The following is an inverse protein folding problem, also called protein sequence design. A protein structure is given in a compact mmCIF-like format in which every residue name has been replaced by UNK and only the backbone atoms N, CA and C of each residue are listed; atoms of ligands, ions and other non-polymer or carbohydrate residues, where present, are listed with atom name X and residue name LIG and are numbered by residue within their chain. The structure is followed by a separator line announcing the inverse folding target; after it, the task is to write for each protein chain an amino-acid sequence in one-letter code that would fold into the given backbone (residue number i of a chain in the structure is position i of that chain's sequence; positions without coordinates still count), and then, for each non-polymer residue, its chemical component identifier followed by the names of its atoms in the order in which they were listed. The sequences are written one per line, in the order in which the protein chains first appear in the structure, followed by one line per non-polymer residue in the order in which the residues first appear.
data_IF_213207903917
#
_entry.id   IF_213207903917
#
_cell.length_a   1.000
_cell.length_b   1.000
_cell.length_c   1.000
_cell.angle_alpha   90.00
_cell.angle_beta   90.00
_cell.angle_gamma   90.00
#
_symmetry.space_group_name_H-M   'P 1'
#
loop_
_entity.id
_entity.type
_entity.pdbx_description
1 polymer ?
#
# COMPACT_ATOMS: atom_id res chain seq x y z
N UNK A 1 -30.02 1.04 8.42
CA UNK A 1 -29.58 0.86 9.51
C UNK A 1 -28.35 -0.37 8.64
N UNK A 2 -27.12 -0.55 9.41
CA UNK A 2 -26.14 -1.01 8.90
C UNK A 2 -25.55 -2.35 9.34
N UNK A 3 -25.99 -3.44 8.74
CA UNK A 3 -25.67 -5.27 9.13
C UNK A 3 -24.40 -5.22 9.23
N UNK A 4 -23.29 -5.33 10.38
CA UNK A 4 -22.20 -6.18 10.93
C UNK A 4 -22.35 -7.75 10.69
N UNK A 5 -21.83 -7.89 9.99
CA UNK A 5 -21.99 -9.50 9.54
C UNK A 5 -20.45 -9.71 9.95
N UNK A 6 -20.40 -11.09 10.65
CA UNK A 6 -19.34 -11.60 10.89
C UNK A 6 -19.48 -12.97 10.12
N UNK A 7 -17.61 -13.30 10.09
CA UNK A 7 -17.37 -14.13 8.85
C UNK A 7 -16.20 -14.85 9.37
N UNK A 8 -16.29 -16.33 8.96
CA UNK A 8 -14.95 -17.25 9.52
C UNK A 8 -13.33 -16.38 9.03
N UNK A 9 -12.38 -17.35 9.97
CA UNK A 9 -10.94 -16.67 9.70
C UNK A 9 -10.81 -17.48 7.80
N UNK A 10 -11.48 -18.61 7.69
CA UNK A 10 -11.37 -19.30 6.45
C UNK A 10 -11.92 -18.24 5.48
N UNK A 11 -12.92 -18.00 5.61
CA UNK A 11 -13.49 -17.06 4.77
C UNK A 11 -12.85 -15.56 4.29
N UNK A 12 -12.51 -15.29 5.58
CA UNK A 12 -11.84 -14.03 5.52
C UNK A 12 -10.50 -14.05 4.48
N UNK A 13 -10.12 -15.40 5.06
CA UNK A 13 -8.34 -15.61 4.43
C UNK A 13 -8.72 -15.86 2.55
N UNK A 14 -9.91 -16.67 2.39
CA UNK A 14 -10.26 -16.53 0.88
C UNK A 14 -10.49 -15.03 0.43
N UNK A 15 -11.71 -14.74 0.74
CA UNK A 15 -11.59 -13.30 0.16
C UNK A 15 -10.65 -11.99 -0.08
N UNK A 16 -9.47 -12.21 0.80
CA UNK A 16 -8.06 -11.18 0.82
C UNK A 16 -7.25 -11.99 -0.01
N UNK A 17 -7.41 -13.08 -0.01
CA UNK A 17 -6.31 -13.86 -1.57
C UNK A 17 -4.86 -13.93 0.25
N UNK A 18 -4.87 -14.36 1.19
CA UNK A 18 -3.66 -14.58 2.22
C UNK A 18 -4.33 -15.95 3.33
N UNK A 19 -3.01 -16.07 3.43
CA UNK A 19 -3.67 -17.72 4.34
C UNK A 19 -4.26 -17.40 5.91
N UNK A 20 -5.10 -18.26 6.18
CA UNK A 20 -5.65 -18.29 7.40
C UNK A 20 -4.83 -17.59 8.78
N UNK A 21 -3.09 -17.98 8.61
CA UNK A 21 -2.46 -17.73 9.62
C UNK A 21 -2.14 -16.41 9.79
N UNK A 22 -2.06 -15.61 8.18
CA UNK A 22 -1.76 -14.16 8.33
C UNK A 22 -3.02 -13.94 8.87
N UNK A 23 -4.28 -14.23 8.87
CA UNK A 23 -5.47 -13.44 8.86
C UNK A 23 -5.46 -13.65 10.77
N UNK A 24 -5.21 -14.68 11.19
CA UNK A 24 -5.13 -15.56 12.87
C UNK A 24 -4.08 -14.21 13.33
N UNK A 25 -2.95 -13.58 12.61
CA UNK A 25 -1.82 -12.78 13.03
C UNK A 25 -2.41 -11.47 13.11
N UNK A 26 -2.45 -10.87 12.44
CA UNK A 26 -3.53 -9.55 12.17
C UNK A 26 -4.77 -9.39 13.09
N UNK A 27 -5.82 -10.43 13.28
CA UNK A 27 -6.13 -10.33 14.61
C UNK A 27 -5.44 -10.29 16.07
N UNK A 28 -4.55 -10.96 16.25
CA UNK A 28 -3.39 -10.93 17.62
C UNK A 28 -3.27 -9.41 17.52
N UNK A 29 -2.66 -8.70 16.43
CA UNK A 29 -2.15 -7.81 16.41
C UNK A 29 -2.94 -6.73 16.58
N UNK A 30 -4.44 -6.90 16.25
CA UNK A 30 -5.63 -5.62 16.62
C UNK A 30 -5.45 -4.85 15.11
N UNK A 31 -5.21 -5.28 13.28
CA UNK A 31 -4.78 -4.51 12.14
C UNK A 31 -6.31 -5.54 11.44
N UNK A 32 -6.87 -5.98 11.85
CA UNK A 32 -8.13 -6.64 11.26
C UNK A 32 -9.11 -6.28 12.57
N UNK A 33 -10.21 -5.58 12.12
CA UNK A 33 -11.23 -5.83 13.57
C UNK A 33 -11.75 -7.41 13.71
N UNK A 34 -12.14 -8.08 14.78
CA UNK A 34 -12.55 -8.64 14.82
C UNK A 34 -12.86 -9.54 16.74
N UNK A 35 -13.73 -10.12 16.38
CA UNK A 35 -14.23 -10.90 17.55
C UNK A 35 -13.82 -12.07 18.29
N UNK A 36 -13.09 -12.36 19.25
CA UNK A 36 -12.83 -13.44 19.84
C UNK A 36 -14.20 -13.99 20.61
N UNK A 37 -14.47 -14.93 19.91
CA UNK A 37 -15.66 -15.82 20.59
C UNK A 37 -14.93 -17.33 21.07
N UNK A 38 -14.62 -17.18 22.27
CA UNK A 38 -13.72 -18.44 23.00
C UNK A 38 -12.61 -18.56 22.44
N UNK A 39 -12.75 -20.05 21.43
CA UNK A 39 -11.57 -20.35 20.71
C UNK A 39 -11.11 -20.09 19.27
N UNK A 40 -12.68 -19.15 18.94
CA UNK A 40 -13.26 -18.90 17.54
C UNK A 40 -12.12 -17.50 17.34
N UNK A 41 -12.26 -17.01 16.32
CA UNK A 41 -12.26 -15.86 16.23
C UNK A 41 -13.31 -15.98 15.13
N UNK A 42 -14.12 -14.43 14.57
CA UNK A 42 -15.21 -14.03 14.11
C UNK A 42 -14.29 -12.34 13.32
N UNK A 43 -14.20 -12.04 11.84
CA UNK A 43 -13.62 -11.30 11.16
C UNK A 43 -14.90 -10.50 11.05
N UNK A 44 -14.83 -9.26 10.91
CA UNK A 44 -15.91 -7.97 10.74
C UNK A 44 -15.60 -8.62 9.16
N UNK A 45 -16.92 -9.13 8.81
CA UNK A 45 -17.01 -8.95 7.29
C UNK A 45 -17.63 -7.40 6.52
N UNK A 46 -16.18 -7.27 6.36
CA UNK A 46 -16.72 -5.25 5.29
C UNK A 46 -16.53 -5.69 3.86
N UNK A 47 -17.44 -6.40 3.87
CA UNK A 47 -18.37 -6.57 2.22
C UNK A 47 -19.12 -5.08 2.18
N UNK A 48 -19.18 -3.96 3.25
CA UNK A 48 -19.59 -3.28 3.33
C UNK A 48 -18.65 -1.95 3.52
N UNK A 49 -17.36 -2.02 3.72
CA UNK A 49 -16.31 -1.21 4.09
C UNK A 49 -14.69 -1.85 3.34
N UNK A 50 -15.39 -1.39 1.96
CA UNK A 50 -14.07 -0.59 0.94
C UNK A 50 -13.17 -1.13 1.11
N UNK A 51 -12.36 -1.55 0.16
CA UNK A 51 -10.95 -2.12 0.01
C UNK A 51 -9.99 -0.74 0.49
N UNK A 52 -10.12 0.33 1.37
CA UNK A 52 -9.15 1.30 1.59
C UNK A 52 -8.36 0.90 2.27
N UNK A 53 -8.62 -0.23 3.66
CA UNK A 53 -7.93 -0.63 5.09
C UNK A 53 -6.48 -0.91 4.46
N UNK A 54 -6.44 -1.82 3.13
CA UNK A 54 -5.20 -2.20 2.63
C UNK A 54 -4.52 -1.37 2.18
N UNK A 55 -5.40 -0.20 0.85
CA UNK A 55 -5.17 0.81 -0.01
C UNK A 55 -4.17 1.67 0.93
N UNK A 56 -4.79 1.92 2.01
CA UNK A 56 -4.60 2.83 2.92
C UNK A 56 -3.12 2.49 4.04
N UNK A 57 -2.54 1.69 3.83
CA UNK A 57 -0.97 0.73 4.50
C UNK A 57 -0.36 0.91 3.29
N UNK A 58 -0.40 0.18 2.36
CA UNK A 58 0.45 0.62 0.93
C UNK A 58 0.69 1.81 0.45
N UNK A 59 -0.56 2.74 0.60
CA UNK A 59 -0.55 4.14 1.03
C UNK A 59 0.38 4.50 1.34
N UNK A 60 0.18 4.45 2.94
CA UNK A 60 0.94 5.18 4.17
C UNK A 60 2.54 4.59 3.81
N UNK A 61 3.02 2.86 3.18
CA UNK A 61 4.50 3.20 3.18
C UNK A 61 4.37 3.14 2.01
N UNK A 62 3.95 3.57 0.88
CA UNK A 62 4.89 4.35 -0.29
C UNK A 62 4.81 5.93 0.45
N UNK A 63 3.99 6.57 1.35
CA UNK A 63 3.63 7.98 1.61
C UNK A 63 5.37 7.95 2.36
N UNK A 64 5.50 7.03 3.49
CA UNK A 64 6.71 7.11 4.27
C UNK A 64 7.76 6.23 3.48
N UNK A 65 7.94 5.95 2.41
CA UNK A 65 9.09 6.14 1.67
C UNK A 65 9.30 7.18 1.08
N UNK A 66 8.30 8.02 0.46
CA UNK A 66 8.03 9.03 -0.49
C UNK A 66 9.02 10.32 0.49
N UNK A 67 7.79 10.04 1.63
CA UNK A 67 8.89 11.44 2.50
C UNK A 67 10.33 11.09 3.28
N UNK A 68 10.38 9.45 3.34
CA UNK A 68 12.19 9.11 3.54
C UNK A 68 13.35 9.75 2.57
N UNK A 69 12.58 9.51 1.29
CA UNK A 69 13.22 10.18 -0.17
C UNK A 69 13.65 11.70 -0.05
N UNK A 70 12.14 12.37 0.23
CA UNK A 70 12.31 13.67 0.07
C UNK A 70 13.43 14.29 1.07
N UNK A 71 13.37 13.70 2.45
CA UNK A 71 14.80 14.30 3.67
C UNK A 71 15.53 14.19 3.02
N UNK A 72 15.99 12.89 2.40
CA UNK A 72 17.72 12.49 1.77
C UNK A 72 17.99 13.13 0.94
N UNK A 73 17.32 13.49 -0.81
CA UNK A 73 16.85 14.82 -1.44
C UNK A 73 17.53 16.28 -0.41
N UNK A 74 16.51 16.68 0.46
CA UNK A 74 16.90 17.81 0.53
C UNK A 74 18.67 17.82 1.50
N UNK A 75 18.40 16.54 2.24
CA UNK A 75 20.28 16.40 2.66
C UNK A 75 21.15 16.85 1.71
N UNK A 76 21.47 15.94 1.32
CA UNK A 76 21.56 15.77 -0.54
C UNK A 76 22.08 17.79 -1.29
N UNK A 77 20.58 17.99 -1.27
CA UNK A 77 20.44 19.54 -1.37
C UNK A 77 21.85 20.33 -1.04
N UNK A 78 22.09 20.55 0.61
CA UNK A 78 22.57 21.07 1.32
C UNK A 78 24.07 20.95 1.51
N UNK A 79 24.41 19.48 0.93
CA UNK A 79 25.69 19.07 0.99
C UNK A 79 26.21 19.64 -1.06
N UNK A 80 25.55 19.59 -1.82
CA UNK A 80 25.33 20.58 -2.67
C UNK A 80 25.65 21.39 -2.97
N UNK A 81 24.95 22.55 -2.10
CA UNK A 81 25.24 23.99 -1.68
C UNK A 81 26.18 24.39 -0.88
N UNK A 82 26.94 23.52 0.11
CA UNK A 82 27.88 23.34 0.79
C UNK A 82 29.19 23.09 0.20
N UNK A 83 29.25 22.91 -0.71
CA UNK A 83 30.61 22.58 -1.71
C UNK A 83 31.27 20.96 -1.60
N UNK A 84 30.18 19.91 -1.71
CA UNK A 84 30.40 18.84 -1.45
C UNK A 84 31.02 17.92 -2.64
N UNK A 85 31.43 17.16 -2.42
CA UNK A 85 32.60 15.87 -3.56
C UNK A 85 32.02 16.17 -4.88
N UNK A 86 32.01 16.68 -6.18
CA UNK A 86 31.26 17.05 -7.23
C UNK A 86 30.53 15.80 -7.65
N UNK A 87 31.53 14.57 -7.92
CA UNK A 87 31.30 13.16 -7.86
C UNK A 87 30.35 12.59 -7.02
N UNK A 88 29.91 12.95 -6.04
CA UNK A 88 28.48 12.68 -5.66
C UNK A 88 27.70 13.30 -5.60
N UNK A 89 27.75 14.28 -5.83
CA UNK A 89 26.31 15.28 -6.72
C UNK A 89 26.01 14.88 -8.13
N UNK A 90 26.95 14.29 -8.54
CA UNK A 90 26.43 13.92 -10.33
C UNK A 90 26.14 12.56 -9.87
N UNK A 91 26.41 11.71 -9.09
CA UNK A 91 26.00 10.43 -9.21
C UNK A 91 24.42 10.36 -8.61
N UNK A 92 24.46 11.56 -7.48
CA UNK A 92 22.76 11.62 -7.32
C UNK A 92 21.98 12.32 -8.05
N UNK A 93 22.63 13.47 -9.06
CA UNK A 93 21.91 13.88 -9.97
C UNK A 93 20.87 12.66 -11.08
N UNK A 94 22.10 12.02 -11.52
CA UNK A 94 21.65 10.89 -12.30
C UNK A 94 20.84 9.98 -12.18
N UNK A 95 20.89 9.38 -10.10
CA UNK A 95 19.97 8.27 -9.79
C UNK A 95 18.60 9.17 -9.78
N UNK A 96 18.17 10.75 -9.94
CA UNK A 96 17.18 11.45 -9.22
C UNK A 96 16.41 11.15 -11.09
N UNK A 97 17.12 11.20 -12.10
CA UNK A 97 16.33 11.01 -13.32
C UNK A 97 15.84 9.43 -13.43
N UNK A 98 16.50 8.60 -12.96
CA UNK A 98 16.15 7.10 -12.85
C UNK A 98 14.70 7.05 -12.04
N UNK A 99 15.00 7.34 -11.35
CA UNK A 99 13.85 7.70 -9.74
C UNK A 99 12.71 8.16 -11.04
N UNK A 100 12.45 9.69 -11.48
CA UNK A 100 11.28 10.22 -12.61
C UNK A 100 11.09 9.34 -13.31
N UNK A 101 11.96 8.71 -14.20
CA UNK A 101 11.21 7.79 -15.40
C UNK A 101 10.54 6.37 -14.54
N UNK A 102 11.48 5.84 -13.23
CA UNK A 102 10.40 4.97 -12.66
C UNK A 102 9.21 5.26 -12.18
N UNK A 103 8.41 6.67 -11.64
CA UNK A 103 7.43 6.77 -11.61
C UNK A 103 6.57 7.55 -12.71
N UNK A 104 7.00 7.84 -13.71
CA UNK A 104 6.68 8.07 -14.88
C UNK A 104 5.86 6.84 -15.19
N UNK A 105 6.82 5.50 -15.04
CA UNK A 105 6.02 4.28 -16.07
C UNK A 105 5.59 3.68 -14.85
N UNK A 106 5.31 3.94 -13.61
CA UNK A 106 4.11 3.27 -12.58
C UNK A 106 3.19 4.05 -12.71
N UNK A 107 3.34 5.70 -13.11
CA UNK A 107 1.85 6.62 -12.93
C UNK A 107 1.14 5.53 -14.66
N UNK A 108 1.98 5.56 -15.65
CA UNK A 108 1.19 4.64 -16.65
C UNK A 108 0.93 3.44 -16.13
N UNK A 109 1.22 2.33 -15.63
CA UNK A 109 1.16 1.50 -15.42
C UNK A 109 -0.63 1.24 -15.11
N UNK A 110 -0.46 2.47 -13.37
CA UNK A 110 -1.61 3.03 -13.22
C UNK A 110 -2.60 3.20 -13.96
N UNK A 111 -2.70 3.71 -14.73
CA UNK A 111 -3.87 4.68 -15.94
C UNK A 111 -4.30 3.58 -16.81
N UNK A 112 -3.44 2.43 -17.21
CA UNK A 112 -3.49 1.18 -17.92
C UNK A 112 -4.72 0.24 -17.33
N UNK A 113 -4.12 0.03 -16.09
CA UNK A 113 -5.20 -0.76 -15.18
C UNK A 113 -6.08 -0.22 -15.35
N UNK A 114 -6.43 1.19 -14.71
CA UNK A 114 -7.74 1.75 -14.42
C UNK A 114 -8.84 1.13 -15.44
N UNK A 115 -7.92 1.97 -17.04
CA UNK A 115 -8.55 1.61 -18.01
C UNK A 115 -9.52 0.19 -18.83
N UNK A 116 -8.70 -1.28 -17.95
CA UNK A 116 -8.40 -2.08 -18.22
C UNK A 116 -10.08 -2.74 -17.28
N UNK A 117 -10.26 -2.00 -15.78
CA UNK A 117 -11.41 -2.42 -15.06
C UNK A 117 -12.55 -1.81 -15.90
N UNK A 118 -12.19 -0.39 -17.13
CA UNK A 118 -13.55 0.16 -17.14
C UNK A 118 -14.17 -0.82 -18.64
N UNK A 119 -13.38 -1.36 -19.13
CA UNK A 119 -13.52 -2.39 -20.21
C UNK A 119 -14.52 -4.03 -19.63
N UNK A 120 -14.62 -4.06 -18.97
CA UNK A 120 -15.18 -5.05 -18.54
C UNK A 120 -16.74 -5.23 -17.50
N UNK A 121 -16.80 -3.63 -17.38
CA UNK A 121 -18.05 -3.33 -17.25
C UNK A 121 -19.56 -3.17 -18.38
N UNK A 122 -18.71 -2.78 -19.52
CA UNK A 122 -19.82 -2.12 -20.59
C UNK A 122 -20.24 -3.88 -21.57
N UNK A 123 -20.53 -4.73 -20.75
CA UNK A 123 -20.93 -6.11 -21.46
C UNK A 123 -21.30 -7.03 -20.88
N UNK A 124 -22.25 -6.73 -20.09
CA UNK A 124 -23.36 -7.79 -19.49
C UNK A 124 -24.78 -6.90 -19.98
#
# INVERSE_FOLDING_TARGET
MSWKRYISPEEAATKRGVTTATIRKWLREGDIQGIKMGRLWRVLDEEGSDGKALETREIDLMKKATDKLKSSMETLGELIQGGGNIQVIRAVCSLLSHLEEATAKMAALSEMMSQIGKSQSDGD
#
